data_IF_825627994934
#
_entry.id   IF_825627994934
#
_cell.length_a   1.000
_cell.length_b   1.000
_cell.length_c   1.000
_cell.angle_alpha   90.00
_cell.angle_beta   90.00
_cell.angle_gamma   90.00
#
_symmetry.space_group_name_H-M   'P 1'
#
loop_
_entity.id
_entity.type
_entity.pdbx_description
1 polymer ?
#
# COMPACT_ATOMS: atom_id res chain seq x y z
N UNK A 1 -27.25 72.84 47.68
CA UNK A 1 -26.77 71.75 46.35
C UNK A 1 -25.29 71.63 46.33
N UNK A 2 -24.84 70.35 47.09
CA UNK A 2 -25.48 69.05 47.19
C UNK A 2 -24.83 68.61 45.12
N UNK A 3 -23.98 68.31 44.69
CA UNK A 3 -23.59 66.57 45.09
C UNK A 3 -22.27 66.38 45.20
N UNK A 4 -21.58 65.32 46.38
CA UNK A 4 -21.07 64.58 46.67
C UNK A 4 -19.22 63.78 46.03
N UNK A 5 -18.48 63.95 46.21
CA UNK A 5 -17.23 63.77 46.26
C UNK A 5 -16.72 62.03 45.90
N UNK A 6 -15.49 61.47 45.20
CA UNK A 6 -15.55 59.94 44.56
C UNK A 6 -15.28 59.41 45.63
N UNK A 7 -15.83 57.66 45.73
CA UNK A 7 -14.75 56.83 46.13
C UNK A 7 -15.02 55.44 45.93
N UNK A 8 -14.14 54.82 44.98
CA UNK A 8 -13.65 53.42 44.57
C UNK A 8 -12.21 53.39 44.92
N UNK A 9 -12.43 52.44 46.15
CA UNK A 9 -11.14 51.32 46.92
C UNK A 9 -10.77 50.60 46.03
N UNK A 10 -9.89 50.16 46.20
CA UNK A 10 -8.44 49.01 45.33
C UNK A 10 -9.22 47.66 46.30
N UNK A 11 -10.08 47.44 45.91
CA UNK A 11 -9.97 46.02 46.29
C UNK A 11 -9.24 44.81 45.89
N UNK A 12 -8.41 44.39 46.49
CA UNK A 12 -6.99 43.32 46.79
C UNK A 12 -7.94 42.10 46.66
N UNK A 13 -8.24 41.35 46.19
CA UNK A 13 -8.56 39.93 45.95
C UNK A 13 -7.39 39.27 46.60
N UNK A 14 -7.60 39.05 48.08
CA UNK A 14 -6.79 37.93 48.52
C UNK A 14 -6.79 36.51 48.15
N UNK A 15 -6.04 35.73 47.69
CA UNK A 15 -5.64 34.59 47.20
C UNK A 15 -5.56 33.90 48.28
N UNK A 16 -6.48 32.64 48.52
CA UNK A 16 -6.40 31.49 49.80
C UNK A 16 -5.64 31.06 49.68
N UNK A 17 -5.04 30.61 50.99
CA UNK A 17 -3.83 30.05 51.26
C UNK A 17 -3.18 28.85 50.18
N UNK A 18 -5.00 27.81 50.47
CA UNK A 18 -4.84 26.53 50.00
C UNK A 18 -5.08 26.26 48.50
N UNK A 19 -4.64 27.62 47.36
CA UNK A 19 -4.24 27.81 46.39
C UNK A 19 -2.92 27.48 46.27
N UNK A 20 -2.39 29.12 47.06
CA UNK A 20 -0.91 29.20 47.09
C UNK A 20 -0.54 28.08 47.77
N UNK A 21 -0.45 26.78 48.45
CA UNK A 21 -0.23 26.09 48.65
C UNK A 21 -0.23 25.03 47.13
N UNK A 22 -1.17 24.68 47.09
CA UNK A 22 -1.10 23.52 45.70
C UNK A 22 -0.82 24.23 44.51
N UNK A 23 -0.19 25.42 44.41
CA UNK A 23 0.71 25.93 43.50
C UNK A 23 1.99 25.66 43.54
N UNK A 24 2.27 25.57 44.61
CA UNK A 24 3.60 25.09 45.36
C UNK A 24 4.12 24.06 45.38
N UNK A 25 3.04 23.20 46.09
CA UNK A 25 3.38 21.83 45.76
C UNK A 25 3.37 21.14 44.37
N UNK A 26 2.48 21.54 43.38
CA UNK A 26 2.44 21.46 42.05
C UNK A 26 4.25 22.04 41.29
N UNK A 27 4.85 22.88 41.77
CA UNK A 27 5.96 23.53 41.54
C UNK A 27 7.06 22.49 41.89
N UNK A 28 6.76 22.01 42.99
CA UNK A 28 7.89 21.34 43.71
C UNK A 28 7.53 19.65 43.23
N UNK A 29 6.78 18.86 43.01
CA UNK A 29 6.41 17.93 42.10
C UNK A 29 7.35 17.97 40.67
N UNK A 30 6.82 19.17 39.91
CA UNK A 30 7.54 19.06 39.01
C UNK A 30 9.05 19.47 38.93
N UNK A 31 9.70 19.97 40.02
CA UNK A 31 10.87 19.70 40.21
C UNK A 31 11.30 18.60 40.14
N UNK A 32 10.72 17.62 41.36
CA UNK A 32 11.19 16.73 41.90
C UNK A 32 11.84 15.25 39.75
N UNK A 33 10.20 15.53 39.41
CA UNK A 33 10.37 14.74 37.87
C UNK A 33 11.86 15.34 37.29
N UNK A 34 12.15 16.58 37.27
CA UNK A 34 13.06 16.94 36.49
C UNK A 34 14.21 16.17 37.30
N UNK A 35 14.76 16.18 38.68
CA UNK A 35 15.43 15.62 39.04
C UNK A 35 16.52 14.85 39.07
N UNK A 36 15.14 13.66 38.73
CA UNK A 36 14.95 12.13 38.88
C UNK A 36 15.44 12.05 37.43
N UNK A 37 15.17 12.93 36.14
CA UNK A 37 15.35 12.61 35.04
C UNK A 37 16.82 12.92 34.55
N UNK A 38 17.10 13.86 35.58
CA UNK A 38 18.79 13.78 35.66
C UNK A 38 20.09 12.90 36.05
N UNK A 39 19.47 12.73 37.64
CA UNK A 39 20.16 11.39 38.19
C UNK A 39 20.69 9.79 37.25
N UNK A 40 19.36 10.02 36.44
CA UNK A 40 19.55 9.12 35.08
C UNK A 40 20.75 8.89 34.32
N UNK A 41 20.74 10.23 34.03
CA UNK A 41 21.71 10.50 32.67
C UNK A 41 23.19 10.48 33.31
N UNK A 42 23.44 10.64 34.82
CA UNK A 42 24.55 10.31 35.50
C UNK A 42 25.44 9.55 35.69
N UNK A 43 24.88 8.06 35.99
CA UNK A 43 25.54 6.84 36.24
C UNK A 43 25.84 6.05 35.06
N UNK A 44 27.10 6.54 34.15
CA UNK A 44 28.02 5.52 33.30
C UNK A 44 29.39 6.06 32.54
N UNK A 45 30.12 6.57 33.86
CA UNK A 45 31.31 7.01 33.78
C UNK A 45 32.16 6.45 34.82
N UNK A 46 33.34 5.56 34.78
CA UNK A 46 34.36 4.87 35.41
C UNK A 46 34.57 2.98 35.14
N UNK A 47 35.68 3.27 34.64
CA UNK A 47 37.13 3.77 34.76
C UNK A 47 38.17 2.75 34.13
N UNK A 48 38.65 3.09 33.14
CA UNK A 48 40.56 2.53 33.72
C UNK A 48 41.44 3.29 32.70
N UNK A 49 42.27 4.26 32.80
CA UNK A 49 43.76 4.52 32.71
C UNK A 49 44.57 3.44 32.35
N UNK A 50 45.72 3.63 31.82
CA UNK A 50 46.76 4.48 31.08
C UNK A 50 47.24 2.86 30.25
N UNK A 51 48.17 4.12 29.70
CA UNK A 51 49.71 4.04 29.14
C UNK A 51 50.56 3.10 28.10
N UNK A 52 51.31 3.42 27.23
CA UNK A 52 52.48 3.02 26.47
C UNK A 52 52.15 1.70 25.80
N UNK A 53 52.34 2.46 24.13
CA UNK A 53 53.77 1.83 23.07
C UNK A 53 53.43 2.27 21.70
N UNK A 54 53.29 3.10 20.88
CA UNK A 54 53.56 3.12 19.42
C UNK A 54 54.76 2.03 18.82
N UNK A 55 53.80 0.86 18.46
CA UNK A 55 55.24 -0.12 17.77
C UNK A 55 54.41 0.12 16.07
N UNK A 56 55.37 0.49 15.19
CA UNK A 56 54.91 0.42 13.93
C UNK A 56 55.11 -1.26 13.50
N UNK A 57 54.04 -1.54 13.15
CA UNK A 57 53.82 -3.20 11.96
C UNK A 57 54.28 -2.91 10.81
N UNK A 58 54.48 -3.99 10.04
CA UNK A 58 55.24 -3.73 8.45
C UNK A 58 53.58 -3.77 7.80
N UNK A 59 54.35 -3.39 6.38
CA UNK A 59 53.46 -3.70 5.28
C UNK A 59 53.54 -5.05 5.09
N UNK A 60 52.23 -5.69 5.18
CA UNK A 60 52.11 -6.78 4.20
C UNK A 60 50.97 -6.94 3.39
N UNK A 61 51.68 -7.38 2.12
CA UNK A 61 51.17 -7.49 0.61
C UNK A 61 49.56 -8.35 0.89
N UNK A 62 48.54 -7.21 0.27
CA UNK A 62 47.34 -8.08 0.42
C UNK A 62 47.14 -9.01 -1.13
N UNK A 63 47.57 -10.35 -1.12
CA UNK A 63 46.80 -10.96 -2.35
C UNK A 63 45.36 -10.89 -2.02
N UNK A 64 44.63 -10.58 -3.11
CA UNK A 64 43.44 -10.40 -3.43
C UNK A 64 42.72 -11.53 -3.23
N UNK A 65 41.59 -12.13 -2.41
CA UNK A 65 40.93 -13.16 -2.52
C UNK A 65 39.49 -12.67 -2.60
N UNK A 66 38.40 -13.38 -3.74
CA UNK A 66 37.75 -12.63 -4.35
C UNK A 66 35.84 -11.83 -3.37
N UNK A 67 36.25 -10.52 -3.79
CA UNK A 67 34.89 -9.63 -3.12
C UNK A 67 34.09 -10.67 -2.83
N UNK A 68 33.44 -11.37 -4.01
CA UNK A 68 32.19 -12.02 -4.07
C UNK A 68 31.68 -13.56 -3.35
N UNK A 69 33.21 -13.98 -2.46
CA UNK A 69 32.24 -14.75 -1.67
C UNK A 69 32.03 -14.32 -0.06
N UNK A 70 32.73 -13.13 0.29
CA UNK A 70 32.24 -12.06 1.85
C UNK A 70 31.33 -11.40 1.35
N UNK A 71 30.58 -11.26 -0.21
CA UNK A 71 29.30 -10.73 -0.06
C UNK A 71 28.37 -12.12 -0.09
N UNK A 72 28.65 -12.88 -0.67
CA UNK A 72 27.63 -14.36 -0.12
C UNK A 72 27.20 -14.83 0.95
N UNK A 73 28.48 -14.67 2.18
CA UNK A 73 28.63 -15.25 3.19
C UNK A 73 27.65 -13.81 4.20
N UNK A 74 27.90 -12.66 3.83
CA UNK A 74 27.25 -11.46 3.92
C UNK A 74 26.01 -11.68 4.01
N UNK A 75 25.49 -11.85 2.60
CA UNK A 75 24.17 -12.17 2.47
C UNK A 75 23.15 -13.64 2.97
N UNK A 76 24.08 -14.84 3.26
CA UNK A 76 23.87 -15.76 3.96
C UNK A 76 23.33 -15.42 5.21
N UNK A 77 24.38 -14.52 5.89
CA UNK A 77 24.02 -14.27 7.47
C UNK A 77 23.04 -13.58 7.63
N UNK A 78 22.81 -12.11 6.43
CA UNK A 78 21.48 -11.51 7.11
C UNK A 78 20.56 -12.30 6.70
N UNK A 79 20.56 -13.04 5.54
CA UNK A 79 19.07 -14.11 5.85
C UNK A 79 19.03 -14.83 7.35
N UNK A 80 19.61 -15.32 7.56
CA UNK A 80 19.68 -15.85 8.92
C UNK A 80 19.43 -15.28 10.20
N UNK A 81 19.18 -14.07 9.88
CA UNK A 81 19.06 -12.90 11.35
C UNK A 81 17.79 -12.10 11.21
N UNK A 82 16.95 -12.49 9.69
CA UNK A 82 16.10 -12.17 9.82
C UNK A 82 15.12 -12.93 10.27
N UNK A 83 15.55 -14.20 10.69
CA UNK A 83 13.94 -15.01 11.64
C UNK A 83 13.08 -14.50 12.74
N UNK A 84 14.39 -13.87 13.18
CA UNK A 84 14.32 -13.77 14.52
C UNK A 84 12.85 -12.49 15.11
N UNK A 85 12.23 -12.15 13.67
CA UNK A 85 11.13 -11.52 13.72
C UNK A 85 9.81 -11.91 12.97
N UNK A 86 9.22 -13.40 13.74
CA UNK A 86 8.23 -13.81 12.95
C UNK A 86 7.11 -12.56 13.11
N UNK A 87 6.53 -12.54 11.90
CA UNK A 87 5.59 -11.64 12.28
C UNK A 87 3.85 -12.31 12.01
N UNK A 88 3.51 -11.50 13.09
CA UNK A 88 1.86 -11.88 13.67
C UNK A 88 1.06 -11.01 13.10
N UNK A 89 0.36 -11.37 12.45
CA UNK A 89 -0.88 -10.77 12.06
C UNK A 89 -2.15 -10.25 12.60
N UNK A 90 -2.08 -11.05 13.99
CA UNK A 90 -2.70 -10.60 15.31
C UNK A 90 -2.18 -9.44 16.42
N UNK A 91 -0.91 -9.21 16.33
CA UNK A 91 -0.68 -8.32 16.87
C UNK A 91 -0.29 -7.02 16.06
N UNK A 92 0.22 -7.11 14.91
CA UNK A 92 0.42 -6.14 13.97
C UNK A 92 -0.24 -5.79 13.09
N UNK A 93 -1.13 -4.34 13.54
CA UNK A 93 -1.55 -3.31 13.14
C UNK A 93 -0.49 -3.10 11.41
N UNK A 94 -0.67 -3.71 10.69
CA UNK A 94 0.04 -2.96 9.53
C UNK A 94 -0.26 -1.57 9.08
N UNK A 95 -1.73 -1.32 9.09
CA UNK A 95 -2.18 0.10 8.69
C UNK A 95 -2.01 1.27 9.44
N UNK A 96 -1.35 1.43 10.56
CA UNK A 96 -0.35 2.08 11.84
C UNK A 96 0.66 2.26 11.31
N UNK A 97 0.79 3.83 11.32
CA UNK A 97 2.43 3.91 11.02
C UNK A 97 3.04 4.94 10.51
N UNK A 98 3.98 4.62 9.94
CA UNK A 98 4.95 5.86 8.83
C UNK A 98 5.55 5.78 7.70
N UNK A 99 5.86 6.31 6.94
CA UNK A 99 7.18 6.08 6.11
C UNK A 99 8.10 6.94 6.47
N UNK A 100 9.12 5.93 6.05
CA UNK A 100 10.82 6.54 6.57
C UNK A 100 11.27 6.68 5.48
N UNK A 101 12.22 7.66 5.63
CA UNK A 101 13.20 7.65 3.57
C UNK A 101 14.41 7.33 4.59
N UNK A 102 14.77 6.01 3.42
CA UNK A 102 15.85 5.23 3.88
C UNK A 102 16.99 5.16 2.27
N UNK A 103 17.97 6.21 2.23
CA UNK A 103 18.70 6.27 1.10
C UNK A 103 19.76 4.83 0.93
N UNK A 104 19.76 4.44 1.53
CA UNK A 104 20.60 2.72 1.55
C UNK A 104 19.51 1.43 0.64
N UNK A 105 18.16 2.08 0.89
CA UNK A 105 17.70 0.82 0.30
C UNK A 105 17.37 0.77 -1.47
N UNK A 106 17.66 0.03 -1.83
CA UNK A 106 17.88 -0.68 -3.42
C UNK A 106 16.58 -1.35 -4.17
N UNK A 107 15.72 -0.74 -4.88
CA UNK A 107 15.13 -1.65 -5.31
C UNK A 107 15.25 -3.18 -5.84
N UNK A 108 14.49 -3.96 -5.71
CA UNK A 108 15.14 -5.73 -6.16
C UNK A 108 14.57 -5.38 -7.97
N UNK A 109 14.47 -4.83 -8.10
CA UNK A 109 14.13 -4.31 -10.00
C UNK A 109 14.01 -3.16 -10.18
N UNK A 110 14.33 -2.81 -11.19
CA UNK A 110 13.44 -1.47 -12.24
C UNK A 110 13.24 -2.04 -12.95
N UNK A 111 12.26 -0.89 -13.62
CA UNK A 111 11.61 -1.06 -14.73
C UNK A 111 11.90 -1.18 -15.91
N UNK A 112 13.33 -1.17 -15.87
CA UNK A 112 14.32 -1.34 -17.22
C UNK A 112 14.38 -2.52 -16.98
N UNK A 113 14.74 -3.43 -15.56
CA UNK A 113 15.46 -4.57 -15.50
C UNK A 113 14.10 -5.62 -15.66
N UNK A 114 12.79 -5.49 -15.39
CA UNK A 114 11.73 -5.99 -15.34
C UNK A 114 11.35 -6.39 -16.77
N UNK A 115 10.96 -7.35 -17.57
CA UNK A 115 10.31 -6.94 -19.08
C UNK A 115 8.63 -7.30 -18.83
N UNK A 116 8.46 -7.44 -17.91
CA UNK A 116 6.99 -7.44 -17.61
C UNK A 116 5.90 -6.45 -17.35
N UNK A 117 6.52 -5.30 -16.66
CA UNK A 117 6.08 -4.04 -16.10
C UNK A 117 5.13 -3.38 -17.93
N UNK A 118 4.11 -3.56 -17.58
CA UNK A 118 3.53 -2.65 -18.39
C UNK A 118 3.74 -0.86 -18.68
N UNK A 119 3.94 0.13 -20.28
CA UNK A 119 4.39 0.72 -19.70
C UNK A 119 3.17 2.08 -18.97
N UNK A 120 1.94 1.54 -18.84
CA UNK A 120 1.50 2.47 -17.98
C UNK A 120 1.97 2.53 -16.64
N UNK A 121 2.89 1.36 -16.05
CA UNK A 121 3.75 1.51 -14.59
C UNK A 121 5.11 2.12 -14.59
N UNK A 122 5.55 2.03 -15.97
CA UNK A 122 7.13 2.22 -16.28
C UNK A 122 7.59 3.69 -16.49
N UNK A 123 7.67 4.08 -15.39
CA UNK A 123 7.55 5.87 -14.89
C UNK A 123 9.04 5.91 -15.07
N UNK A 124 10.36 5.31 -14.85
CA UNK A 124 11.85 5.67 -15.44
C UNK A 124 11.86 5.93 -16.82
N UNK A 125 11.42 4.43 -16.96
CA UNK A 125 11.60 4.46 -18.53
C UNK A 125 10.69 5.42 -19.93
N UNK A 126 9.29 6.10 -19.20
CA UNK A 126 8.22 6.89 -19.35
C UNK A 126 9.31 8.08 -19.32
N UNK A 127 10.62 8.39 -18.43
CA UNK A 127 11.25 9.81 -17.95
C UNK A 127 11.00 11.05 -17.22
N UNK A 128 10.21 9.63 -16.23
CA UNK A 128 10.37 10.52 -14.51
C UNK A 128 11.98 10.33 -13.89
N UNK A 129 12.25 11.61 -14.02
CA UNK A 129 13.81 12.33 -13.63
C UNK A 129 13.63 11.82 -11.60
N UNK A 130 12.66 11.80 -11.00
CA UNK A 130 12.21 12.11 -9.90
C UNK A 130 12.46 10.32 -9.27
N UNK A 131 13.67 9.83 -7.94
CA UNK A 131 13.20 8.44 -7.85
C UNK A 131 13.67 8.59 -6.03
N UNK A 132 13.50 9.56 -5.65
CA UNK A 132 13.35 9.85 -4.72
C UNK A 132 11.96 8.89 -3.80
N UNK A 133 11.02 8.73 -4.39
CA UNK A 133 9.72 7.97 -4.18
C UNK A 133 9.75 6.49 -3.46
N UNK A 134 11.28 6.19 -4.72
CA UNK A 134 12.23 5.04 -4.78
C UNK A 134 12.05 4.40 -2.72
N UNK A 135 12.71 5.27 -2.13
CA UNK A 135 13.56 4.82 -0.90
C UNK A 135 12.96 5.49 0.43
N UNK A 136 11.57 5.25 0.20
CA UNK A 136 10.69 5.35 1.43
C UNK A 136 10.76 3.81 1.71
N UNK A 137 10.11 3.34 3.32
CA UNK A 137 10.06 2.14 3.73
C UNK A 137 8.79 2.65 4.76
N UNK A 138 7.68 1.70 4.41
CA UNK A 138 6.98 1.36 5.63
C UNK A 138 6.72 0.83 6.78
N UNK A 139 6.91 1.59 8.12
CA UNK A 139 7.59 0.77 9.46
C UNK A 139 5.80 1.20 9.75
N UNK A 140 5.46 0.31 10.29
CA UNK A 140 4.02 0.08 11.51
C UNK A 140 4.79 0.38 13.16
N UNK A 141 3.71 1.12 13.41
CA UNK A 141 4.10 1.46 14.71
C UNK A 141 4.53 0.48 15.67
N UNK A 142 4.00 -0.84 15.85
CA UNK A 142 3.64 -1.69 16.78
C UNK A 142 4.59 -2.93 16.54
N UNK A 143 5.47 -3.29 15.03
CA UNK A 143 5.57 -4.30 14.45
C UNK A 143 6.42 -4.04 13.36
N UNK A 144 7.55 -5.01 12.97
CA UNK A 144 8.34 -4.88 11.60
C UNK A 144 7.78 -5.89 10.28
N UNK A 145 7.66 -5.14 9.83
CA UNK A 145 7.23 -6.15 8.40
C UNK A 145 8.85 -6.84 8.03
N UNK A 146 8.72 -7.94 7.57
CA UNK A 146 9.91 -8.84 7.02
C UNK A 146 10.60 -7.60 5.48
N UNK A 147 11.30 -8.03 5.31
CA UNK A 147 11.90 -7.33 3.74
C UNK A 147 11.29 -8.39 2.78
N UNK A 148 10.62 -7.94 1.58
CA UNK A 148 10.40 -8.86 0.90
C UNK A 148 11.94 -9.90 0.18
N UNK A 149 11.58 -11.18 0.59
CA UNK A 149 12.73 -11.72 -0.07
C UNK A 149 11.62 -12.77 -0.57
N UNK A 150 12.53 -12.50 -2.58
CA UNK A 150 12.23 -13.24 -3.69
C UNK A 150 11.95 -14.83 -3.28
N UNK A 151 13.40 -15.52 -2.88
CA UNK A 151 13.17 -16.83 -2.59
C UNK A 151 12.16 -17.21 -1.66
N UNK A 152 11.84 -16.70 -0.27
CA UNK A 152 10.80 -16.81 0.61
C UNK A 152 9.53 -16.86 0.09
N UNK A 153 9.18 -15.78 -0.69
CA UNK A 153 7.97 -16.13 -2.04
C UNK A 153 8.13 -17.18 -2.65
N UNK A 154 8.87 -17.72 -3.32
CA UNK A 154 8.72 -18.76 -4.56
C UNK A 154 8.51 -20.21 -3.58
N UNK A 155 9.04 -20.07 -2.32
CA UNK A 155 9.07 -21.36 -1.66
C UNK A 155 7.40 -21.52 -1.22
N UNK A 156 7.11 -20.75 -0.46
CA UNK A 156 5.80 -20.58 -0.19
C UNK A 156 5.06 -20.46 -1.05
N UNK A 157 5.70 -20.46 -2.56
CA UNK A 157 4.31 -20.58 -3.83
C UNK A 157 4.74 -21.98 -4.73
N UNK A 158 5.44 -22.70 -4.04
CA UNK A 158 5.90 -24.25 -4.61
C UNK A 158 4.62 -24.60 -4.80
N UNK A 159 4.80 -25.03 -5.91
CA UNK A 159 3.18 -26.56 -6.13
C UNK A 159 2.32 -25.58 -6.04
N UNK A 160 1.92 -24.45 -5.91
CA UNK A 160 0.59 -23.49 -5.56
C UNK A 160 0.76 -22.65 -6.43
N UNK A 161 -0.76 -22.21 -7.06
CA UNK A 161 -1.25 -21.29 -8.04
C UNK A 161 -1.73 -19.73 -7.26
N UNK A 162 -0.92 -18.82 -7.00
CA UNK A 162 -1.57 -17.43 -6.64
C UNK A 162 -2.30 -16.92 -7.77
N UNK A 163 -3.18 -16.18 -7.59
CA UNK A 163 -4.32 -15.31 -8.74
C UNK A 163 -4.68 -14.21 -7.77
N UNK A 164 -4.27 -13.32 -8.59
CA UNK A 164 -4.45 -11.86 -8.37
C UNK A 164 -5.95 -11.19 -9.12
N UNK A 165 -6.84 -11.22 -8.73
CA UNK A 165 -8.30 -10.59 -9.16
C UNK A 165 -8.97 -9.65 -9.05
N UNK A 166 -9.24 -8.45 -10.03
CA UNK A 166 -9.29 -7.25 -9.75
C UNK A 166 -9.19 -6.17 -11.30
N UNK A 167 -9.25 -5.02 -10.81
CA UNK A 167 -9.12 -3.77 -11.19
C UNK A 167 -7.88 -3.24 -11.69
N UNK A 168 -7.34 -2.38 -12.32
CA UNK A 168 -6.02 -1.93 -13.01
C UNK A 168 -5.01 -1.73 -11.70
N UNK A 169 -5.70 -1.49 -10.42
CA UNK A 169 -4.65 -1.56 -9.47
C UNK A 169 -4.05 -2.75 -8.96
N UNK A 170 -5.03 -3.75 -8.72
CA UNK A 170 -4.87 -5.22 -8.58
C UNK A 170 -3.68 -5.85 -9.64
N UNK A 171 -3.51 -4.95 -10.99
CA UNK A 171 -3.01 -5.46 -12.23
C UNK A 171 -1.50 -5.03 -11.35
N UNK A 172 -1.32 -3.94 -11.45
CA UNK A 172 -0.43 -3.02 -11.15
C UNK A 172 0.55 -3.73 -9.69
N UNK A 173 -0.32 -4.36 -8.78
CA UNK A 173 0.19 -5.05 -7.83
C UNK A 173 0.60 -6.80 -7.93
N UNK A 174 -0.30 -7.67 -9.31
CA UNK A 174 0.42 -8.47 -9.81
C UNK A 174 1.70 -8.35 -10.36
N UNK A 175 2.02 -6.69 -11.76
CA UNK A 175 3.08 -6.88 -11.96
C UNK A 175 4.21 -6.90 -10.90
N UNK A 176 4.16 -6.14 -9.98
CA UNK A 176 5.44 -5.74 -8.76
C UNK A 176 5.43 -7.17 -8.50
N UNK A 177 4.69 -8.10 -7.99
CA UNK A 177 4.81 -9.53 -7.29
C UNK A 177 5.65 -10.24 -8.01
N UNK A 178 5.32 -10.13 -9.91
CA UNK A 178 5.92 -10.57 -10.47
C UNK A 178 7.74 -10.48 -10.94
N UNK A 179 7.53 -9.16 -10.77
CA UNK A 179 9.27 -8.33 -11.07
C UNK A 179 9.96 -8.68 -9.46
N UNK A 180 9.12 -9.09 -8.20
CA UNK A 180 9.96 -9.02 -7.16
C UNK A 180 10.64 -11.03 -7.11
N UNK A 181 9.97 -11.12 -8.02
CA UNK A 181 10.47 -12.84 -8.02
C UNK A 181 11.40 -13.07 -9.33
N UNK A 182 10.98 -12.49 -10.40
CA UNK A 182 11.53 -12.99 -11.59
C UNK A 182 13.22 -13.27 -12.20
N UNK A 183 13.70 -12.25 -11.32
CA UNK A 183 15.15 -11.96 -11.37
C UNK A 183 15.54 -13.20 -11.04
N UNK A 184 15.09 -13.88 -9.75
CA UNK A 184 16.05 -15.32 -9.26
C UNK A 184 15.70 -16.71 -10.05
N UNK A 185 15.08 -16.68 -11.01
CA UNK A 185 14.14 -17.48 -11.84
C UNK A 185 14.28 -17.64 -13.03
N UNK A 186 15.89 -18.68 -13.46
CA UNK A 186 16.24 -18.81 -14.76
C UNK A 186 15.11 -18.58 -15.95
N UNK A 187 15.76 -17.51 -17.30
CA UNK A 187 15.30 -17.44 -18.22
C UNK A 187 14.42 -18.29 -18.54
N UNK A 188 14.99 -19.47 -18.92
CA UNK A 188 14.29 -20.96 -19.62
C UNK A 188 13.42 -21.45 -18.54
N UNK A 189 13.60 -21.12 -17.76
CA UNK A 189 12.25 -21.74 -16.23
C UNK A 189 11.30 -20.69 -15.84
N UNK A 190 11.14 -19.59 -16.52
CA UNK A 190 10.08 -18.55 -16.36
C UNK A 190 9.05 -18.55 -18.11
N UNK A 191 7.77 -18.04 -18.21
CA UNK A 191 7.29 -17.95 -19.18
C UNK A 191 5.77 -16.78 -18.53
N UNK A 192 5.73 -16.33 -19.61
CA UNK A 192 4.47 -15.02 -19.45
C UNK A 192 3.34 -15.89 -20.75
N UNK A 193 1.75 -15.85 -19.90
CA UNK A 193 1.09 -16.11 -21.05
C UNK A 193 0.00 -14.88 -20.46
N UNK A 194 -0.37 -14.12 -21.58
CA UNK A 194 -1.44 -12.91 -21.65
C UNK A 194 -2.49 -13.10 -22.80
N UNK A 195 -3.56 -13.40 -22.37
CA UNK A 195 -5.10 -13.03 -22.93
C UNK A 195 -5.59 -11.76 -23.05
N UNK A 196 -6.91 -11.81 -23.04
CA UNK A 196 -7.58 -10.72 -22.98
C UNK A 196 -8.02 -10.33 -21.45
N UNK A 197 -8.22 -11.14 -21.04
CA UNK A 197 -8.58 -11.38 -19.40
C UNK A 197 -7.79 -11.58 -18.61
N UNK A 198 -7.16 -12.79 -19.00
CA UNK A 198 -6.33 -13.82 -17.93
C UNK A 198 -4.83 -13.84 -18.18
N UNK A 199 -4.11 -13.53 -17.39
CA UNK A 199 -2.61 -13.53 -17.62
C UNK A 199 -1.82 -14.45 -16.24
N UNK A 200 -0.80 -15.22 -17.30
CA UNK A 200 -0.06 -16.19 -16.26
C UNK A 200 1.14 -16.37 -16.12
N UNK A 201 2.03 -15.82 -15.48
CA UNK A 201 3.37 -15.66 -15.08
C UNK A 201 3.57 -17.08 -14.70
N UNK A 202 4.28 -17.98 -15.55
CA UNK A 202 4.46 -19.51 -14.87
C UNK A 202 6.30 -19.85 -14.36
N UNK A 203 6.84 -20.29 -13.02
CA UNK A 203 7.64 -20.53 -12.30
C UNK A 203 8.00 -21.85 -12.52
N UNK A 204 8.92 -22.67 -13.88
CA UNK A 204 8.65 -23.59 -14.01
C UNK A 204 9.04 -25.19 -12.91
N UNK A 205 10.91 -24.47 -11.96
CA UNK A 205 11.45 -25.02 -11.29
C UNK A 205 10.55 -25.21 -9.88
N UNK A 206 9.77 -24.25 -9.72
CA UNK A 206 8.39 -23.98 -8.29
C UNK A 206 7.32 -24.83 -8.46
N UNK A 207 7.21 -24.99 -9.76
CA UNK A 207 5.90 -25.49 -9.99
C UNK A 207 4.93 -25.15 -9.91
N UNK A 208 5.25 -23.43 -10.23
CA UNK A 208 4.24 -22.65 -9.40
C UNK A 208 3.54 -21.27 -10.67
N UNK A 209 2.44 -20.77 -10.29
CA UNK A 209 1.96 -19.62 -11.49
C UNK A 209 1.39 -18.54 -10.35
N UNK A 210 2.10 -17.46 -10.95
CA UNK A 210 1.73 -15.84 -10.66
C UNK A 210 0.57 -15.05 -11.80
N UNK A 211 -0.57 -15.27 -11.21
CA UNK A 211 -1.79 -15.08 -11.85
C UNK A 211 -2.36 -13.85 -11.87
N UNK A 212 -3.19 -13.27 -13.07
CA UNK A 212 -3.79 -11.85 -13.00
C UNK A 212 -5.27 -12.43 -13.14
N UNK A 213 -6.41 -11.83 -12.85
CA UNK A 213 -7.74 -11.73 -13.70
C UNK A 213 -8.22 -10.75 -13.70
N UNK A 214 -8.80 -10.28 -15.23
CA UNK A 214 -9.43 -8.87 -14.98
C UNK A 214 -10.90 -8.86 -14.69
N UNK A 215 -11.34 -8.81 -13.62
CA UNK A 215 -12.14 -8.46 -13.11
C UNK A 215 -12.60 -7.06 -12.61
N UNK A 216 -12.77 -5.79 -13.11
CA UNK A 216 -12.66 -4.46 -12.28
C UNK A 216 -13.91 -4.28 -11.28
N UNK A 217 -14.89 -4.90 -11.29
CA UNK A 217 -15.93 -4.54 -10.22
C UNK A 217 -16.44 -6.21 -9.93
N UNK A 218 -15.29 -7.03 -9.73
CA UNK A 218 -15.77 -8.58 -9.37
C UNK A 218 -16.70 -8.93 -9.72
N UNK A 219 -18.19 -8.96 -9.43
CA UNK A 219 -19.20 -8.93 -10.48
C UNK A 219 -19.47 -9.00 -12.11
N UNK A 220 -20.06 -9.57 -12.79
CA UNK A 220 -20.51 -9.24 -14.23
C UNK A 220 -20.68 -8.20 -15.18
N UNK A 221 -19.99 -7.43 -15.77
CA UNK A 221 -20.06 -5.92 -16.22
C UNK A 221 -19.88 -5.50 -17.57
N UNK A 222 -21.08 -5.34 -18.56
CA UNK A 222 -21.25 -4.76 -19.84
C UNK A 222 -19.70 -3.82 -20.13
N UNK A 223 -18.96 -3.54 -19.26
CA UNK A 223 -17.30 -2.70 -19.84
C UNK A 223 -15.82 -3.72 -18.91
N UNK A 224 -16.72 -4.70 -19.15
CA UNK A 224 -15.30 -6.03 -18.70
C UNK A 224 -14.24 -5.83 -19.69
N UNK A 225 -14.67 -6.20 -21.34
CA UNK A 225 -13.97 -6.06 -22.60
C UNK A 225 -14.96 -5.81 -23.48
N UNK A 226 -14.63 -5.01 -24.78
CA UNK A 226 -13.96 -3.65 -24.62
C UNK A 226 -14.40 -3.12 -23.34
N UNK A 227 -13.52 -1.91 -22.76
CA UNK A 227 -13.88 -1.20 -21.73
C UNK A 227 -14.31 0.14 -22.15
N UNK A 228 -15.58 0.59 -21.36
CA UNK A 228 -16.35 1.43 -22.02
C UNK A 228 -16.02 2.93 -21.28
N UNK A 229 -15.41 4.02 -22.05
CA UNK A 229 -14.72 4.69 -21.74
C UNK A 229 -15.11 5.78 -20.88
N UNK A 230 -17.00 6.74 -21.26
CA UNK A 230 -17.95 6.60 -20.52
C UNK A 230 -18.27 5.77 -19.36
N UNK A 231 -18.33 6.42 -18.25
CA UNK A 231 -19.08 5.60 -17.33
C UNK A 231 -19.84 5.51 -16.52
N UNK A 232 -20.76 6.33 -17.24
CA UNK A 232 -22.26 6.45 -17.25
C UNK A 232 -23.28 5.50 -18.62
N UNK A 233 -22.31 4.61 -19.25
CA UNK A 233 -22.84 3.36 -19.74
C UNK A 233 -22.15 2.16 -19.13
N UNK A 234 -21.74 2.21 -18.41
CA UNK A 234 -21.45 1.56 -17.44
C UNK A 234 -22.82 0.61 -16.59
N UNK A 235 -22.52 -0.91 -16.76
CA UNK A 235 -23.73 -1.67 -16.03
C UNK A 235 -23.37 -2.71 -15.50
N UNK A 236 -23.19 -2.89 -13.98
CA UNK A 236 -22.84 -3.81 -13.35
C UNK A 236 -23.95 -4.58 -13.24
N UNK A 237 -23.34 -6.46 -13.25
CA UNK A 237 -24.60 -6.89 -13.19
C UNK A 237 -24.16 -7.62 -11.61
N UNK A 238 -24.93 -7.02 -10.63
CA UNK A 238 -24.26 -7.20 -9.17
C UNK A 238 -24.81 -8.63 -8.35
N UNK A 239 -25.64 -9.57 -8.74
CA UNK A 239 -25.73 -10.99 -8.75
C UNK A 239 -25.06 -12.08 -9.45
N UNK A 240 -23.91 -12.00 -10.42
CA UNK A 240 -23.10 -12.93 -10.71
C UNK A 240 -21.71 -12.86 -10.72
N UNK A 241 -21.09 -13.48 -10.04
CA UNK A 241 -19.81 -13.77 -10.78
C UNK A 241 -19.47 -15.31 -11.85
N UNK A 242 -20.58 -15.66 -11.83
CA UNK A 242 -20.34 -17.17 -12.98
C UNK A 242 -19.79 -17.38 -13.87
N UNK A 243 -19.49 -16.42 -14.80
CA UNK A 243 -18.33 -16.48 -15.89
C UNK A 243 -17.32 -16.46 -15.67
N UNK A 244 -17.13 -16.09 -14.58
CA UNK A 244 -15.24 -15.27 -13.98
C UNK A 244 -14.88 -16.42 -13.22
N UNK A 245 -15.93 -16.71 -11.95
CA UNK A 245 -15.27 -17.73 -10.90
C UNK A 245 -14.98 -19.14 -11.62
N UNK A 246 -15.16 -19.43 -12.79
CA UNK A 246 -14.28 -20.60 -13.29
C UNK A 246 -13.23 -20.88 -13.40
N UNK A 247 -12.38 -19.01 -13.37
CA UNK A 247 -10.71 -19.09 -13.26
C UNK A 247 -10.26 -19.54 -12.17
N UNK A 248 -11.21 -18.50 -11.31
CA UNK A 248 -10.86 -18.72 -9.48
C UNK A 248 -10.67 -19.98 -9.00
N UNK A 249 -11.34 -20.70 -9.54
CA UNK A 249 -11.83 -22.38 -8.97
C UNK A 249 -10.49 -22.89 -8.64
N UNK A 250 -9.97 -23.73 -7.86
CA UNK A 250 -8.84 -24.58 -7.62
C UNK A 250 -7.42 -23.31 -7.75
N UNK A 251 -7.78 -22.15 -7.35
CA UNK A 251 -6.37 -21.45 -6.92
C UNK A 251 -6.37 -21.72 -5.65
N UNK A 252 -4.59 -22.11 -4.89
CA UNK A 252 -4.48 -21.86 -3.45
C UNK A 252 -4.48 -20.35 -2.70
N UNK A 253 -3.97 -19.83 -3.48
CA UNK A 253 -3.83 -18.02 -3.17
C UNK A 253 -5.09 -17.51 -3.68
N UNK A 254 -5.91 -16.84 -3.30
CA UNK A 254 -7.25 -15.77 -4.21
C UNK A 254 -6.73 -14.14 -3.68
N UNK A 255 -6.55 -13.38 -4.62
CA UNK A 255 -6.24 -12.24 -4.00
C UNK A 255 -7.06 -11.26 -4.76
N UNK A 256 -8.32 -10.36 -3.79
CA UNK A 256 -9.09 -10.03 -4.59
C UNK A 256 -8.79 -8.07 -4.23
N UNK A 257 -9.60 -7.63 -5.22
CA UNK A 257 -9.40 -6.19 -4.98
C UNK A 257 -10.35 -5.58 -5.96
N UNK A 258 -11.36 -4.59 -5.59
CA UNK A 258 -12.05 -3.59 -6.30
C UNK A 258 -12.44 -2.50 -5.93
N UNK A 259 -12.44 -1.03 -6.41
CA UNK A 259 -12.65 -0.14 -5.94
C UNK A 259 -12.13 1.08 -6.80
N UNK A 260 -11.49 1.67 -7.35
CA UNK A 260 -11.57 2.47 -7.91
C UNK A 260 -12.49 2.58 -8.96
N UNK A 261 -12.85 1.94 -9.88
CA UNK A 261 -14.24 1.68 -10.58
C UNK A 261 -15.54 2.15 -9.99
N UNK A 262 -15.45 1.66 -9.07
CA UNK A 262 -17.13 2.10 -8.42
C UNK A 262 -16.70 3.61 -8.15
N UNK A 263 -15.34 4.30 -8.09
CA UNK A 263 -15.24 5.76 -7.81
C UNK A 263 -16.21 6.84 -9.20
N UNK A 264 -16.94 5.87 -9.98
CA UNK A 264 -17.05 6.94 -11.32
C UNK A 264 -18.07 7.67 -10.98
N UNK A 265 -19.07 7.70 -10.04
CA UNK A 265 -20.20 8.94 -9.96
C UNK A 265 -20.93 7.92 -8.59
N UNK A 266 -21.67 9.14 -7.79
CA UNK A 266 -22.35 8.73 -6.66
C UNK A 266 -23.55 7.73 -7.31
N UNK A 267 -24.07 7.67 -8.72
CA UNK A 267 -25.05 6.12 -9.27
C UNK A 267 -24.04 5.52 -9.74
N UNK A 268 -24.64 4.18 -9.79
CA UNK A 268 -24.28 2.73 -10.60
C UNK A 268 -25.25 2.47 -11.25
N UNK A 269 -25.43 2.66 -12.72
CA UNK A 269 -26.67 1.21 -13.74
C UNK A 269 -26.35 -0.10 -12.73
N UNK A 270 -27.21 -0.43 -11.81
CA UNK A 270 -27.03 -2.30 -11.11
C UNK A 270 -27.84 -3.04 -12.22
N UNK A 271 -27.77 -4.35 -12.42
CA UNK A 271 -28.45 -4.99 -13.34
C UNK A 271 -28.49 -6.45 -12.41
N UNK A 272 -29.79 -7.04 -12.18
CA UNK A 272 -30.00 -8.41 -11.84
C UNK A 272 -30.80 -9.54 -12.70
N UNK A 273 -30.26 -10.57 -12.82
CA UNK A 273 -30.85 -11.16 -14.04
C UNK A 273 -29.91 -11.50 -15.18
N UNK A 274 -30.78 -12.02 -16.17
CA UNK A 274 -30.05 -11.84 -17.71
C UNK A 274 -30.27 -10.66 -18.07
N UNK A 275 -29.14 -10.29 -18.98
CA UNK A 275 -29.36 -9.42 -19.99
C UNK A 275 -30.42 -9.95 -20.71
N UNK A 276 -31.54 -9.23 -20.70
CA UNK A 276 -32.78 -9.57 -21.62
C UNK A 276 -33.05 -8.52 -22.54
N UNK A 277 -32.76 -8.63 -23.81
CA UNK A 277 -32.87 -7.36 -24.64
C UNK A 277 -32.47 -6.15 -24.36
N UNK A 278 -31.25 -6.05 -23.87
CA UNK A 278 -30.79 -4.81 -24.26
C UNK A 278 -30.67 -4.30 -22.18
N UNK A 279 -30.62 -2.67 -22.54
CA UNK A 279 -30.38 -1.93 -20.87
C UNK A 279 -31.78 -2.18 -20.30
N UNK A 280 -32.76 -2.85 -20.38
CA UNK A 280 -34.23 -3.01 -20.06
C UNK A 280 -33.78 -3.59 -18.66
N UNK A 281 -34.23 -3.45 -17.97
CA UNK A 281 -34.11 -3.86 -15.85
C UNK A 281 -32.66 -3.44 -15.18
N UNK A 282 -32.14 -2.62 -15.99
CA UNK A 282 -30.91 -1.76 -15.36
C UNK A 282 -31.38 -0.99 -14.24
N UNK A 283 -31.27 -0.58 -13.28
CA UNK A 283 -31.79 0.24 -11.86
C UNK A 283 -30.41 1.89 -11.49
N UNK A 284 -30.74 2.63 -11.86
CA UNK A 284 -29.59 3.40 -10.97
C UNK A 284 -29.67 3.20 -9.66
N UNK A 285 -29.09 3.05 -8.82
CA UNK A 285 -28.43 2.79 -7.36
C UNK A 285 -27.57 3.68 -6.74
N UNK A 286 -27.59 4.33 -5.74
CA UNK A 286 -26.05 4.64 -5.13
C UNK A 286 -25.27 3.45 -5.16
N UNK A 287 -23.88 4.34 -5.28
CA UNK A 287 -22.67 3.71 -5.33
C UNK A 287 -22.23 2.43 -4.08
N UNK A 288 -22.73 2.51 -3.40
CA UNK A 288 -22.20 2.37 -1.97
C UNK A 288 -23.63 1.32 -1.96
N UNK A 289 -24.45 0.80 -2.79
CA UNK A 289 -25.45 -0.08 -1.83
C UNK A 289 -25.49 -0.82 -3.16
N UNK A 290 -24.96 -0.32 -4.55
CA UNK A 290 -24.43 -1.27 -5.41
C UNK A 290 -23.27 -2.03 -5.61
N UNK A 291 -22.20 -1.82 -4.44
CA UNK A 291 -21.08 -2.19 -4.02
C UNK A 291 -21.05 -2.98 -3.33
N UNK A 292 -21.94 -2.57 -2.26
CA UNK A 292 -22.45 -4.15 -1.01
C UNK A 292 -23.12 -4.93 -1.65
N UNK A 293 -24.29 -4.91 -3.02
CA UNK A 293 -24.72 -6.11 -3.41
C UNK A 293 -23.90 -6.97 -4.46
N UNK A 294 -22.95 -6.07 -5.23
CA UNK A 294 -21.77 -7.05 -5.63
C UNK A 294 -20.73 -7.91 -5.07
N UNK A 295 -20.53 -7.14 -3.74
CA UNK A 295 -19.69 -7.88 -2.86
C UNK A 295 -20.27 -8.67 -2.25
N UNK A 296 -21.47 -8.46 -1.67
CA UNK A 296 -22.43 -9.78 -1.31
C UNK A 296 -22.05 -11.02 -1.68
N UNK A 297 -22.51 -11.00 -3.71
CA UNK A 297 -22.37 -11.79 -4.04
C UNK A 297 -21.06 -12.57 -4.43
N UNK A 298 -20.56 -12.09 -3.94
CA UNK A 298 -18.42 -12.29 -4.07
C UNK A 298 -18.31 -13.23 -2.95
N UNK A 299 -18.80 -12.86 -1.88
CA UNK A 299 -18.37 -13.66 -0.74
C UNK A 299 -19.75 -14.48 -0.80
N UNK A 300 -20.95 -14.59 -1.13
CA UNK A 300 -21.77 -15.79 -1.24
C UNK A 300 -20.96 -16.91 -1.64
N UNK A 301 -20.37 -16.76 -3.35
CA UNK A 301 -19.54 -17.78 -3.88
C UNK A 301 -18.37 -18.03 -3.36
N UNK A 302 -17.42 -17.28 -2.34
CA UNK A 302 -16.53 -17.72 -1.71
C UNK A 302 -16.96 -19.00 -0.77
N UNK A 303 -17.81 -18.70 0.44
CA UNK A 303 -18.38 -19.08 1.50
C UNK A 303 -18.89 -20.64 0.57
N UNK A 304 -19.70 -20.61 -0.57
CA UNK A 304 -20.32 -21.59 -0.99
C UNK A 304 -19.63 -22.71 -1.75
N UNK A 305 -17.79 -22.40 -2.23
CA UNK A 305 -17.79 -22.67 -3.40
C UNK A 305 -16.11 -22.71 -2.87
N UNK A 306 -15.27 -21.96 -1.96
CA UNK A 306 -13.93 -22.15 -1.80
C UNK A 306 -13.67 -23.17 -0.34
N UNK A 307 -12.96 -23.81 -0.64
CA UNK A 307 -12.36 -25.08 0.64
C UNK A 307 -11.63 -23.85 1.23
N UNK A 308 -11.60 -23.96 2.53
CA UNK A 308 -10.56 -23.22 3.54
C UNK A 308 -8.90 -23.65 3.66
N UNK A 309 -9.90 -24.56 3.57
CA UNK A 309 -8.51 -26.07 3.96
C UNK A 309 -7.49 -26.03 2.72
N UNK A 310 -7.46 -25.21 1.71
CA UNK A 310 -6.90 -25.95 0.60
C UNK A 310 -6.24 -24.18 0.29
N UNK A 311 -7.74 -23.20 -0.14
CA UNK A 311 -7.42 -22.45 -0.56
C UNK A 311 -7.40 -20.77 0.16
N UNK A 312 -6.40 -20.08 0.13
CA UNK A 312 -6.18 -18.82 1.07
C UNK A 312 -6.98 -17.68 0.33
N UNK A 313 -7.79 -17.07 1.02
CA UNK A 313 -8.40 -15.51 0.28
C UNK A 313 -7.91 -14.48 1.16
N UNK A 314 -7.42 -13.66 0.23
CA UNK A 314 -7.16 -11.87 0.40
C UNK A 314 -8.18 -11.45 0.07
N UNK A 315 -8.10 -10.02 0.91
CA UNK A 315 -9.00 -8.79 -0.18
C UNK A 315 -8.21 -7.43 0.21
N UNK A 316 -7.21 -7.12 -0.93
CA UNK A 316 -6.55 -5.66 -0.56
C UNK A 316 -7.78 -4.08 -0.62
N UNK A 317 -7.20 -3.84 -0.10
CA UNK A 317 -8.37 -2.85 0.83
C UNK A 317 -8.23 -1.23 -0.61
N UNK A 318 -9.19 -0.28 -0.73
CA UNK A 318 -9.13 0.55 -1.79
C UNK A 318 -7.46 0.95 -2.10
N UNK A 319 -7.45 1.25 -3.33
CA UNK A 319 -5.80 2.08 -3.36
C UNK A 319 -6.64 3.85 -3.25
N UNK A 320 -6.04 4.59 -2.84
CA UNK A 320 -6.49 5.90 -3.12
C UNK A 320 -6.23 6.69 -4.41
N UNK A 321 -7.09 7.48 -4.27
CA UNK A 321 -6.44 8.83 -5.64
C UNK A 321 -5.58 10.21 -5.13
N UNK A 322 -5.27 10.61 -5.57
CA UNK A 322 -4.75 12.01 -5.65
C UNK A 322 -5.12 13.02 -6.26
N UNK A 323 -6.28 13.38 -6.98
CA UNK A 323 -6.92 14.31 -7.99
C UNK A 323 -7.00 15.49 -7.51
N UNK A 324 -6.82 15.66 -5.93
CA UNK A 324 -7.26 17.37 -5.47
C UNK A 324 -6.22 17.78 -4.30
N UNK A 325 -5.35 18.41 -4.77
CA UNK A 325 -4.11 18.93 -4.18
C UNK A 325 -4.14 19.90 -3.32
N UNK A 326 -5.92 20.30 -2.70
CA UNK A 326 -6.12 21.07 -2.18
C UNK A 326 -6.66 20.18 -0.40
N UNK A 327 -6.63 18.95 -1.05
CA UNK A 327 -6.48 17.83 0.26
C UNK A 327 -5.28 18.09 1.15
N UNK A 328 -4.26 18.51 0.36
CA UNK A 328 -2.93 18.33 1.59
C UNK A 328 -2.29 19.65 1.60
N UNK A 329 -3.18 21.03 1.82
CA UNK A 329 -2.78 22.56 1.61
C UNK A 329 -2.29 22.73 0.38
N UNK A 330 -2.66 22.08 -0.55
CA UNK A 330 -1.95 23.12 -1.91
C UNK A 330 -3.10 23.96 -3.03
N UNK A 331 -3.96 24.59 -2.80
CA UNK A 331 -5.28 24.73 -3.40
C UNK A 331 -4.72 24.91 -4.73
N UNK A 332 -3.75 25.94 -5.40
CA UNK A 332 -2.82 26.14 -6.87
C UNK A 332 -2.44 24.70 -6.93
N UNK A 333 -2.22 23.70 -6.60
CA UNK A 333 -1.53 22.69 -6.85
C UNK A 333 -2.08 22.08 -8.06
N UNK A 334 -1.55 21.37 -9.20
CA UNK A 334 -2.43 20.60 -10.23
C UNK A 334 -2.17 18.88 -9.58
N UNK A 335 -3.52 18.56 -8.88
CA UNK A 335 -3.16 17.35 -9.18
C UNK A 335 -2.34 16.31 -8.15
N UNK A 336 -1.65 15.54 -8.09
CA UNK A 336 -0.69 14.63 -7.78
C UNK A 336 0.86 14.81 -8.57
N UNK A 337 0.98 16.16 -9.36
CA UNK A 337 2.03 16.69 -10.50
C UNK A 337 2.84 17.00 -9.26
N UNK A 338 4.02 17.19 -9.46
CA UNK A 338 5.20 17.66 -9.10
C UNK A 338 5.24 17.45 -7.67
N UNK A 339 4.17 16.86 -7.34
CA UNK A 339 4.68 16.00 -5.49
C UNK A 339 5.68 14.78 -5.69
N UNK A 340 6.52 15.17 -4.24
CA UNK A 340 7.93 14.07 -4.69
C UNK A 340 7.98 14.05 -3.36
N UNK A 341 7.20 13.85 -2.39
CA UNK A 341 7.79 13.41 -1.10
C UNK A 341 5.93 13.25 -0.47
N UNK A 342 6.19 12.14 0.54
CA UNK A 342 5.26 11.32 1.25
C UNK A 342 4.24 12.55 1.80
N UNK A 343 2.74 12.32 2.41
CA UNK A 343 2.50 13.35 3.17
C UNK A 343 2.63 12.61 4.59
N UNK A 344 3.06 13.52 5.69
CA UNK A 344 3.59 13.56 7.02
C UNK A 344 2.32 13.59 8.14
N UNK A 345 1.58 14.09 7.87
CA UNK A 345 -0.15 14.09 8.83
C UNK A 345 -0.12 13.16 8.83
N UNK A 346 -0.29 12.39 10.24
CA UNK A 346 -0.51 10.92 10.18
C UNK A 346 -2.21 10.92 10.36
N UNK A 347 -3.09 12.10 10.28
CA UNK A 347 -4.19 11.89 10.39
C UNK A 347 -4.86 12.67 8.98
N UNK A 348 -4.09 12.30 8.24
CA UNK A 348 -4.45 12.78 6.49
C UNK A 348 -5.30 11.88 6.43
N UNK A 349 -6.45 12.18 5.38
CA UNK A 349 -7.44 11.66 5.14
C UNK A 349 -8.14 12.50 3.64
N UNK A 350 -7.47 11.51 2.45
CA UNK A 350 -8.00 12.60 1.00
C UNK A 350 -9.46 12.54 0.73
N UNK A 351 -10.22 13.67 -0.16
CA UNK A 351 -11.26 12.93 -0.70
C UNK A 351 -11.36 12.05 -1.53
N UNK A 352 -10.40 11.22 -2.37
CA UNK A 352 -10.12 10.87 -3.41
C UNK A 352 -10.56 9.05 -2.57
N UNK A 353 -10.66 8.64 -1.22
CA UNK A 353 -10.97 7.23 -0.66
C UNK A 353 -12.01 7.50 0.10
N UNK A 354 -13.11 6.69 0.05
CA UNK A 354 -14.48 6.57 0.50
C UNK A 354 -14.39 5.95 1.81
N UNK A 355 -14.43 6.71 2.86
CA UNK A 355 -14.79 5.31 4.10
C UNK A 355 -15.99 4.60 4.33
N UNK A 356 -16.78 5.24 3.50
CA UNK A 356 -17.88 4.66 3.50
C UNK A 356 -17.77 3.35 2.78
N UNK A 357 -16.97 3.09 1.35
CA UNK A 357 -16.75 1.98 0.95
C UNK A 357 -15.78 0.72 1.92
N UNK A 358 -15.03 1.74 2.46
CA UNK A 358 -14.17 0.85 3.61
C UNK A 358 -15.41 -0.37 4.36
N UNK A 359 -16.26 0.70 5.02
CA UNK A 359 -17.42 0.11 6.13
C UNK A 359 -18.03 -0.71 5.35
N UNK A 360 -18.39 -0.79 3.65
CA UNK A 360 -18.93 -1.92 3.25
C UNK A 360 -18.32 -3.64 2.76
N UNK A 361 -17.18 -3.21 2.85
CA UNK A 361 -15.64 -4.46 2.65
C UNK A 361 -16.03 -4.61 4.21
N UNK A 362 -15.07 -4.37 5.19
CA UNK A 362 -15.40 -4.44 6.65
C UNK A 362 -16.81 -5.56 7.13
N UNK A 363 -17.97 -4.67 6.82
CA UNK A 363 -19.27 -4.98 7.03
C UNK A 363 -19.15 -6.55 6.47
N UNK A 364 -19.33 -6.61 4.84
CA UNK A 364 -19.84 -8.10 4.24
C UNK A 364 -18.62 -9.04 4.88
N UNK A 365 -17.46 -8.41 4.85
CA UNK A 365 -16.47 -9.54 5.14
C UNK A 365 -17.18 -10.24 6.63
N UNK A 366 -17.19 -9.54 7.87
CA UNK A 366 -17.47 -9.75 9.12
C UNK A 366 -18.79 -10.72 9.24
N UNK A 367 -19.54 -10.93 7.98
CA UNK A 367 -20.22 -11.85 7.96
C UNK A 367 -20.49 -13.26 6.98
N UNK A 368 -18.73 -13.40 6.65
CA UNK A 368 -18.73 -14.57 5.73
C UNK A 368 -17.98 -15.62 6.74
N UNK A 369 -18.54 -16.53 6.20
CA UNK A 369 -17.86 -18.23 6.85
C UNK A 369 -16.68 -18.45 6.94
N UNK A 370 -16.02 -18.00 5.17
CA UNK A 370 -14.76 -18.23 4.81
C UNK A 370 -14.03 -17.41 5.47
N UNK A 371 -12.78 -17.74 6.45
CA UNK A 371 -12.24 -16.57 6.72
C UNK A 371 -11.36 -15.81 5.20
N UNK A 372 -11.44 -14.51 5.35
CA UNK A 372 -10.67 -13.25 4.51
C UNK A 372 -9.93 -12.56 4.99
N UNK A 373 -8.65 -12.67 4.55
CA UNK A 373 -7.27 -11.93 5.47
C UNK A 373 -7.18 -10.78 4.94
N UNK A 374 -7.90 -9.78 5.33
CA UNK A 374 -7.74 -8.02 4.80
C UNK A 374 -6.07 -7.83 4.58
N UNK A 375 -5.68 -7.04 3.35
CA UNK A 375 -4.70 -6.54 3.34
C UNK A 375 -5.06 -5.17 3.14
N UNK A 376 -4.69 -4.62 4.25
CA UNK A 376 -5.09 -2.94 4.35
C UNK A 376 -4.03 -2.07 4.45
N UNK A 377 -3.39 -1.75 3.09
CA UNK A 377 -3.11 -0.56 2.27
C UNK A 377 -3.68 1.00 2.34
N UNK A 378 -4.88 0.82 2.78
CA UNK A 378 -5.36 2.09 2.29
C UNK A 378 -4.57 3.54 2.76
N UNK A 379 -4.77 3.29 4.38
CA UNK A 379 -4.07 4.51 5.05
C UNK A 379 -2.48 4.75 4.31
N UNK A 380 -1.68 3.66 4.69
CA UNK A 380 -0.71 3.90 4.25
C UNK A 380 -0.28 4.51 2.54
N UNK A 381 -1.20 4.27 1.87
CA UNK A 381 -1.23 4.04 0.48
C UNK A 381 -1.43 5.64 0.25
N UNK A 382 -2.47 6.00 1.22
CA UNK A 382 -2.86 7.97 1.11
C UNK A 382 -1.92 8.75 1.65
N UNK A 383 -0.76 8.38 1.93
CA UNK A 383 0.61 8.88 2.43
C UNK A 383 0.96 9.55 1.04
N UNK A 384 1.49 8.55 -0.21
CA UNK A 384 2.04 8.46 -1.00
C UNK A 384 1.93 9.34 -2.44
N UNK A 385 1.71 10.63 -2.23
CA UNK A 385 1.12 11.55 -3.50
C UNK A 385 2.51 11.34 -4.04
N UNK A 386 3.15 11.07 -3.71
CA UNK A 386 4.84 11.12 -4.43
C UNK A 386 4.82 9.48 -5.45
N UNK A 387 3.91 8.59 -5.61
CA UNK A 387 4.59 7.08 -6.17
C UNK A 387 3.95 6.89 -7.39
N UNK A 388 2.60 8.17 -7.51
CA UNK A 388 1.39 8.32 -8.82
C UNK A 388 2.36 8.30 -10.23
N UNK A 389 2.15 7.35 -11.42
CA UNK A 389 2.84 7.65 -12.52
C UNK A 389 2.68 9.31 -13.07
N UNK A 390 1.19 9.49 -12.21
CA UNK A 390 1.44 11.66 -12.92
C UNK A 390 1.31 11.46 -14.48
N UNK A 391 2.60 12.42 -15.34
CA UNK A 391 2.48 12.18 -16.57
C UNK A 391 3.39 11.31 -17.13
N UNK A 392 3.85 10.73 -16.68
CA UNK A 392 5.27 10.17 -17.07
C UNK A 392 4.22 8.40 -16.99
N UNK A 393 2.97 8.28 -18.18
CA UNK A 393 2.10 6.98 -18.07
C UNK A 393 1.94 6.87 -19.88
N UNK A 394 0.89 6.14 -19.94
CA UNK A 394 0.42 6.17 -21.49
C UNK A 394 -1.42 6.64 -21.55
N UNK A 395 -1.88 6.47 -22.57
CA UNK A 395 -3.00 7.04 -23.06
C UNK A 395 -3.14 6.58 -24.32
N UNK A 396 -4.38 5.35 -24.16
CA UNK A 396 -4.90 5.05 -25.33
C UNK A 396 -3.56 3.87 -26.02
N UNK A 397 -2.86 3.17 -25.05
CA UNK A 397 -1.74 2.57 -25.77
C UNK A 397 -0.08 3.44 -25.81
N UNK A 398 -0.64 4.62 -25.88
CA UNK A 398 0.34 5.68 -26.28
C UNK A 398 1.09 6.20 -25.62
N UNK A 399 2.86 6.53 -25.08
CA UNK A 399 3.07 7.46 -24.38
C UNK A 399 2.62 8.54 -24.45
N UNK A 400 2.42 9.52 -23.30
CA UNK A 400 2.07 11.15 -23.47
C UNK A 400 3.19 11.96 -24.15
N UNK A 401 3.07 12.56 -24.88
CA UNK A 401 3.97 13.81 -26.35
C UNK A 401 4.10 14.45 -24.66
N UNK A 402 5.16 15.70 -25.15
CA UNK A 402 5.74 17.04 -24.68
C UNK A 402 4.89 17.64 -24.27
N UNK A 403 3.53 18.51 -25.10
CA UNK A 403 2.37 18.66 -24.92
C UNK A 403 1.86 18.62 -24.08
N UNK A 404 1.23 17.17 -23.82
CA UNK A 404 0.25 16.30 -23.15
C UNK A 404 0.92 16.21 -21.93
N UNK A 405 2.02 16.23 -21.33
CA UNK A 405 2.99 15.79 -20.64
C UNK A 405 2.90 17.78 -19.62
N UNK A 406 2.88 18.07 -20.81
CA UNK A 406 3.11 20.42 -20.23
C UNK A 406 1.79 20.58 -20.18
N UNK A 407 0.41 19.70 -20.03
CA UNK A 407 -0.38 19.81 -19.44
C UNK A 407 -1.30 18.62 -18.66
N UNK A 408 -0.26 18.95 -17.45
CA UNK A 408 -0.44 17.88 -16.60
C UNK A 408 -2.32 18.14 -16.04
N UNK A 409 -3.04 18.74 -16.13
CA UNK A 409 -4.31 18.90 -15.46
C UNK A 409 -4.96 18.08 -16.19
N UNK A 410 -4.85 17.99 -17.23
CA UNK A 410 -5.82 16.73 -17.96
C UNK A 410 -5.12 15.38 -18.35
N UNK A 411 -3.88 15.35 -18.13
CA UNK A 411 -2.74 14.72 -18.85
C UNK A 411 -2.13 13.78 -17.28
N UNK A 412 -2.21 14.05 -16.08
CA UNK A 412 -1.38 13.34 -14.78
C UNK A 412 -2.87 12.25 -14.67
N UNK A 413 -1.93 11.19 -13.92
CA UNK A 413 -2.55 10.10 -13.72
C UNK A 413 -2.07 9.58 -12.31
N UNK A 414 -3.37 9.96 -11.44
CA UNK A 414 -3.24 9.79 -9.78
C UNK A 414 -3.83 8.76 -9.55
N UNK A 415 -3.77 8.14 -10.10
CA UNK A 415 -4.79 6.61 -9.98
C UNK A 415 -3.43 5.60 -9.59
N UNK A 416 -2.78 5.54 -10.84
CA UNK A 416 -1.67 4.03 -10.77
C UNK A 416 -1.10 4.49 -10.28
N UNK A 417 0.27 3.72 -10.02
CA UNK A 417 1.39 3.83 -9.45
C UNK A 417 2.67 3.56 -10.38
N UNK A 418 4.08 4.08 -10.04
CA UNK A 418 4.86 3.79 -10.66
C UNK A 418 5.56 2.67 -10.07
N UNK A 419 6.11 1.18 -10.66
CA UNK A 419 6.39 0.14 -10.31
C UNK A 419 8.40 0.52 -10.46
N UNK A 420 8.96 -0.21 -10.10
CA UNK A 420 8.89 -0.22 -8.23
C UNK A 420 8.28 0.95 -7.44
N UNK A 421 8.03 0.64 -6.46
CA UNK A 421 6.68 1.48 -5.76
C UNK A 421 6.01 1.35 -4.71
N UNK A 422 5.04 1.85 -4.60
CA UNK A 422 4.08 1.88 -3.46
C UNK A 422 3.57 -0.04 -3.53
N UNK A 423 2.99 -0.22 -4.84
CA UNK A 423 2.72 -1.64 -4.54
C UNK A 423 3.68 -2.97 -4.21
N UNK A 424 5.27 -2.72 -4.24
CA UNK A 424 5.69 -3.54 -3.48
C UNK A 424 5.64 -4.14 -2.08
N UNK A 425 5.29 -2.56 -1.35
CA UNK A 425 4.97 -2.90 0.16
C UNK A 425 3.70 -3.22 0.27
N UNK A 426 2.67 -3.31 -0.53
CA UNK A 426 1.28 -4.45 -0.68
C UNK A 426 1.68 -5.55 -0.67
N UNK A 427 3.14 -6.07 -1.29
CA UNK A 427 3.55 -7.37 -1.62
C UNK A 427 4.09 -7.77 -0.87
N UNK A 428 5.20 -6.95 0.40
CA UNK A 428 5.68 -7.26 1.59
C UNK A 428 4.52 -7.68 2.42
N UNK A 429 3.43 -6.62 2.61
CA UNK A 429 2.87 -7.15 3.17
C UNK A 429 1.18 -8.29 2.99
N UNK A 430 1.49 -9.16 1.81
CA UNK A 430 0.88 -10.04 1.36
C UNK A 430 1.90 -10.90 2.12
N UNK A 431 3.43 -10.78 1.60
CA UNK A 431 4.10 -12.28 1.16
C UNK A 431 4.47 -11.84 3.07
N UNK A 432 4.26 -11.30 3.82
CA UNK A 432 4.24 -11.80 5.42
C UNK A 432 3.21 -12.38 5.95
N UNK A 433 1.55 -12.31 5.83
CA UNK A 433 0.44 -13.06 5.45
C UNK A 433 0.69 -15.04 5.32
N UNK A 434 1.56 -14.79 3.96
CA UNK A 434 1.52 -16.24 3.32
C UNK A 434 2.28 -16.90 4.19
#
# INVERSE_FOLDING_TARGET
MSFLIPNRGVGGTKIPLSIIVLVLCGFMFFILLYTERISLLSSSSSSSSSFFKLKSCPRKDVSSKPKEKIRKERSEILEVLDDRFEFDPEECNVAAGKWVYNSSIEPLYTDRSCPYIDRQFSCMKNGQPETDYLRWEWQPDDCTIPRFSPKLAMNKLRGKRLLFVGDSLQRSQWESFVCLVESIIPEGEKSMKRSQKYFVFKAKEYNATIEFYWAPYIVESNTDIPVISDPKKRIVKVDSVKDRAKFWEGADILVFNTYVWWMSGLRMKALWGSFGNGESGAEALDTQVAYRLGLKTWANWVDSTVDPNKTRVFFTTMSPTHTRSADWGKPNGTKCFNETKPIKDKKFWGTGSNKQMMKVVSSVIKHMTTHVTVINITQLSEYRIDAHTSVYTETGGKILTAEQRADPMHHADCIHWCLPGLPDTWNRILLAHL
#
